data_IF_865036503426
#
_entry.id   IF_865036503426
#
_cell.length_a   1.000
_cell.length_b   1.000
_cell.length_c   1.000
_cell.angle_alpha   90.00
_cell.angle_beta   90.00
_cell.angle_gamma   90.00
#
_symmetry.space_group_name_H-M   'P 1'
#
loop_
_entity.id
_entity.type
_entity.pdbx_description
1 polymer ?
#
# COMPACT_ATOMS: atom_id res chain seq x y z
N UNK A 1 -2.34 22.65 1.84
CA UNK A 1 -0.53 21.38 1.13
C UNK A 1 -0.78 20.75 2.85
N UNK A 2 -1.10 19.74 2.64
CA UNK A 2 -1.35 19.04 4.08
C UNK A 2 -0.23 18.87 5.21
N UNK A 3 0.70 19.24 4.75
CA UNK A 3 1.91 18.41 5.79
C UNK A 3 2.80 19.62 5.88
N UNK A 4 3.07 20.08 6.97
CA UNK A 4 4.13 21.50 7.37
C UNK A 4 4.89 21.10 8.33
N UNK A 5 5.79 21.70 8.93
CA UNK A 5 6.46 21.52 9.86
C UNK A 5 6.62 22.82 10.33
N UNK A 6 7.53 23.13 11.92
CA UNK A 6 7.14 24.53 12.43
C UNK A 6 8.68 24.93 12.52
N UNK A 7 8.74 26.14 11.82
CA UNK A 7 10.14 26.69 12.00
C UNK A 7 10.73 26.52 13.55
N UNK A 8 12.60 25.95 13.31
CA UNK A 8 12.86 25.94 15.06
C UNK A 8 13.06 27.63 15.67
N UNK A 9 13.40 28.18 14.62
CA UNK A 9 13.69 29.57 14.75
C UNK A 9 12.32 30.80 14.82
N UNK A 10 11.82 30.90 14.06
CA UNK A 10 10.71 31.51 13.88
C UNK A 10 9.16 31.14 14.24
N UNK A 11 9.57 30.01 14.38
CA UNK A 11 7.89 29.01 15.02
C UNK A 11 6.76 29.75 13.78
N UNK A 12 7.15 29.94 12.47
CA UNK A 12 6.16 29.60 11.93
C UNK A 12 6.28 28.51 11.01
N UNK A 13 4.96 28.11 10.20
CA UNK A 13 4.62 26.84 9.66
C UNK A 13 5.11 27.13 8.45
N UNK A 14 6.02 25.97 8.08
CA UNK A 14 6.57 26.00 6.79
C UNK A 14 6.29 25.00 5.88
N UNK A 15 5.09 25.38 4.29
CA UNK A 15 4.62 24.04 4.15
C UNK A 15 5.60 23.07 3.23
N UNK A 16 5.41 21.97 3.20
CA UNK A 16 6.08 20.89 2.47
C UNK A 16 5.37 20.59 1.34
N UNK A 17 6.04 20.16 0.23
CA UNK A 17 6.17 19.49 -0.79
C UNK A 17 5.82 17.63 -0.49
N UNK A 18 4.40 17.60 -0.04
CA UNK A 18 4.59 16.23 0.98
C UNK A 18 3.25 15.92 0.95
N UNK A 19 2.52 14.96 0.81
CA UNK A 19 0.70 14.93 0.72
C UNK A 19 0.40 14.10 2.48
N UNK A 20 1.41 13.66 2.76
CA UNK A 20 1.56 12.56 3.87
C UNK A 20 3.07 12.64 4.29
N UNK A 21 2.75 12.66 5.45
CA UNK A 21 4.28 12.54 6.68
C UNK A 21 4.96 11.39 6.20
N UNK A 22 4.23 10.25 6.12
CA UNK A 22 4.92 8.90 5.47
C UNK A 22 5.56 8.53 4.23
N UNK A 23 5.23 9.97 3.05
CA UNK A 23 6.19 9.68 2.06
C UNK A 23 7.93 11.10 2.29
N UNK A 24 7.64 11.68 3.57
CA UNK A 24 9.19 12.03 3.74
C UNK A 24 10.21 11.64 3.81
N UNK A 25 11.39 11.51 3.67
CA UNK A 25 12.94 11.12 3.95
C UNK A 25 13.10 10.86 5.39
N UNK A 26 13.30 10.09 6.01
CA UNK A 26 14.01 9.91 7.35
C UNK A 26 14.37 11.06 7.83
N UNK A 27 15.64 11.88 7.06
CA UNK A 27 16.22 13.00 7.55
C UNK A 27 15.91 14.33 6.11
N UNK A 28 15.88 14.97 6.17
CA UNK A 28 15.61 16.01 5.71
C UNK A 28 15.45 17.63 5.86
N UNK A 29 16.72 18.28 5.06
CA UNK A 29 17.15 19.73 5.01
C UNK A 29 15.48 20.83 4.70
N UNK A 30 15.21 21.57 5.47
CA UNK A 30 14.08 22.98 4.60
C UNK A 30 14.72 24.14 5.46
N UNK A 31 14.29 25.14 3.84
CA UNK A 31 14.94 26.40 4.70
C UNK A 31 13.82 27.32 4.80
N UNK A 32 13.83 28.06 5.75
CA UNK A 32 12.42 28.59 6.14
C UNK A 32 12.39 29.54 5.46
N UNK A 33 11.31 29.69 4.46
CA UNK A 33 10.95 31.20 3.42
C UNK A 33 10.68 32.43 4.43
N UNK A 34 10.20 32.87 5.82
CA UNK A 34 10.10 33.63 6.87
C UNK A 34 11.53 34.22 6.79
N UNK A 35 12.65 33.38 7.55
CA UNK A 35 13.37 34.03 8.34
C UNK A 35 15.29 33.62 7.77
N UNK A 36 14.62 32.58 6.45
CA UNK A 36 16.39 32.20 6.15
C UNK A 36 16.64 31.34 6.49
N UNK A 37 16.43 30.41 8.13
CA UNK A 37 16.95 29.42 8.29
C UNK A 37 16.82 28.54 8.21
N UNK A 38 17.79 27.63 7.67
CA UNK A 38 17.83 26.30 7.25
C UNK A 38 18.45 25.32 8.12
N UNK A 39 17.89 24.07 8.58
CA UNK A 39 17.32 23.72 9.47
C UNK A 39 17.03 21.82 8.62
N UNK A 40 17.28 20.73 9.82
CA UNK A 40 17.63 19.73 9.38
C UNK A 40 16.22 18.95 10.28
N UNK A 41 15.43 18.24 9.95
CA UNK A 41 13.92 18.13 10.01
C UNK A 41 13.85 16.16 10.14
N UNK A 42 12.98 15.42 10.89
CA UNK A 42 12.40 14.56 10.33
C UNK A 42 10.73 14.15 10.49
N UNK A 43 10.55 12.85 9.75
CA UNK A 43 9.42 13.25 10.00
C UNK A 43 8.57 13.25 11.60
N UNK A 44 8.82 12.63 11.85
CA UNK A 44 8.50 13.17 13.49
C UNK A 44 8.44 14.66 14.03
N UNK A 45 9.10 15.72 12.99
CA UNK A 45 8.47 17.14 13.31
C UNK A 45 7.22 17.70 12.40
N UNK A 46 7.02 16.45 11.69
CA UNK A 46 5.64 16.67 10.75
C UNK A 46 4.78 17.04 11.34
N UNK A 47 3.64 17.52 10.66
CA UNK A 47 2.20 17.71 10.79
C UNK A 47 1.62 17.37 10.22
N UNK A 48 0.43 16.91 10.31
CA UNK A 48 -0.27 16.67 8.77
C UNK A 48 -1.55 17.23 9.21
N UNK A 49 -2.56 17.72 8.31
CA UNK A 49 -4.07 18.63 8.36
C UNK A 49 -4.43 18.12 7.29
N UNK A 50 -6.02 17.52 7.35
CA UNK A 50 -6.69 16.94 6.34
C UNK A 50 -6.54 15.87 5.89
N UNK A 51 -6.21 15.04 6.07
CA UNK A 51 -5.70 13.93 5.93
C UNK A 51 -6.40 12.78 6.49
N UNK A 52 -7.26 12.01 6.27
CA UNK A 52 -8.09 11.18 6.61
C UNK A 52 -7.68 9.78 6.23
N UNK A 53 -7.60 9.12 6.91
CA UNK A 53 -7.06 7.43 6.88
C UNK A 53 -7.97 6.35 7.06
N UNK A 54 -8.08 5.27 5.83
CA UNK A 54 -9.48 4.63 5.80
C UNK A 54 -9.21 3.20 5.37
N UNK A 55 -9.36 2.24 5.52
CA UNK A 55 -9.28 0.75 4.72
C UNK A 55 -10.31 0.50 3.88
N UNK A 56 -9.93 0.23 2.78
CA UNK A 56 -11.20 -0.30 1.45
C UNK A 56 -11.68 -1.80 1.88
N UNK A 57 -13.19 -1.44 2.51
CA UNK A 57 -13.69 -2.85 3.05
C UNK A 57 -13.87 -3.59 1.85
N UNK A 58 -13.54 -3.42 0.69
CA UNK A 58 -13.73 -4.55 -0.40
C UNK A 58 -12.38 -5.31 -0.70
N UNK A 59 -11.12 -4.98 -0.47
CA UNK A 59 -9.69 -5.11 -0.96
C UNK A 59 -8.66 -5.42 0.03
N UNK A 60 -9.43 -4.74 1.69
CA UNK A 60 -8.13 -4.48 2.76
C UNK A 60 -6.96 -3.56 2.79
N UNK A 61 -7.42 -2.85 1.40
CA UNK A 61 -5.86 -1.85 0.88
C UNK A 61 -6.02 -0.84 2.25
N UNK A 62 -5.29 0.12 2.54
CA UNK A 62 -4.86 1.23 3.42
C UNK A 62 -4.76 2.21 2.47
N UNK A 63 -6.14 3.01 2.76
CA UNK A 63 -6.32 4.58 1.67
C UNK A 63 -6.06 5.33 2.32
N UNK A 64 -5.81 6.92 1.99
CA UNK A 64 -5.71 8.59 2.27
C UNK A 64 -6.13 8.96 1.47
N UNK A 65 -6.81 10.07 2.33
CA UNK A 65 -7.65 11.21 1.40
C UNK A 65 -7.23 12.37 1.76
N UNK A 66 -7.17 13.21 1.28
CA UNK A 66 -6.76 14.86 1.70
C UNK A 66 -8.46 15.49 1.24
N UNK A 67 -8.66 15.93 2.09
CA UNK A 67 -9.54 16.96 1.99
C UNK A 67 -9.74 18.02 3.47
N UNK A 68 -9.99 19.13 2.77
CA UNK A 68 -9.33 19.89 3.64
C UNK A 68 -11.01 21.05 3.45
N UNK A 69 -11.91 20.96 3.05
CA UNK A 69 -12.98 21.10 3.57
C UNK A 69 -14.53 20.45 2.81
N UNK A 70 -15.49 19.97 3.00
CA UNK A 70 -16.38 19.34 2.58
C UNK A 70 -16.34 18.02 2.62
N UNK A 71 -17.32 17.53 2.11
CA UNK A 71 -17.31 16.14 1.15
C UNK A 71 -16.71 16.21 -0.41
N UNK A 72 -16.03 15.10 -0.24
CA UNK A 72 -15.41 14.47 -1.81
C UNK A 72 -15.77 12.85 -1.99
N UNK A 73 -16.04 12.70 -3.50
CA UNK A 73 -16.58 11.41 -3.88
C UNK A 73 -15.08 10.49 -4.30
N UNK A 74 -14.50 9.34 -3.95
CA UNK A 74 -13.61 9.15 -4.00
C UNK A 74 -13.23 7.69 -4.16
N UNK A 75 -12.61 7.27 -4.96
CA UNK A 75 -12.11 5.88 -5.38
C UNK A 75 -11.25 5.27 -5.03
N UNK A 76 -11.32 4.03 -4.67
CA UNK A 76 -10.13 3.07 -4.50
C UNK A 76 -9.76 2.91 -5.77
N UNK A 77 -7.88 3.03 -5.97
CA UNK A 77 -7.01 2.55 -7.08
C UNK A 77 -7.13 1.15 -7.18
N UNK A 78 -7.33 0.13 -6.63
CA UNK A 78 -7.42 -0.87 -6.36
C UNK A 78 -8.73 -1.69 -7.37
N UNK A 79 -9.59 -1.58 -6.39
CA UNK A 79 -10.84 -1.93 -6.51
C UNK A 79 -12.53 -1.92 -7.17
N UNK A 80 -11.69 -0.08 -7.51
CA UNK A 80 -12.52 0.81 -7.80
C UNK A 80 -14.03 0.89 -7.07
N UNK A 81 -13.81 0.50 -5.52
CA UNK A 81 -15.17 0.70 -4.88
C UNK A 81 -15.15 2.69 -4.51
N UNK A 82 -15.93 2.78 -4.34
CA UNK A 82 -16.52 4.39 -4.00
C UNK A 82 -16.90 4.75 -2.39
N UNK A 83 -16.25 5.87 -2.59
CA UNK A 83 -16.19 6.27 -0.71
C UNK A 83 -16.75 7.84 -0.76
N UNK A 84 -17.70 8.29 0.20
CA UNK A 84 -17.69 9.70 0.55
C UNK A 84 -16.89 9.87 1.46
N UNK A 85 -15.92 10.57 1.52
CA UNK A 85 -14.57 10.75 2.65
C UNK A 85 -15.22 12.47 3.05
N UNK A 86 -15.48 13.26 4.00
CA UNK A 86 -15.15 14.42 4.63
C UNK A 86 -14.36 15.03 5.32
N UNK A 87 -14.49 16.40 5.46
CA UNK A 87 -13.66 17.04 6.20
C UNK A 87 -13.70 16.62 7.68
N UNK A 88 -13.17 16.71 8.67
CA UNK A 88 -13.22 15.88 9.98
C UNK A 88 -13.24 14.36 10.01
N UNK A 89 -12.85 13.34 9.16
CA UNK A 89 -12.45 11.94 9.15
C UNK A 89 -13.70 11.05 8.69
N UNK A 90 -14.91 11.85 8.53
CA UNK A 90 -16.29 10.85 8.58
C UNK A 90 -15.90 9.97 6.95
N UNK A 91 -16.07 8.41 6.82
CA UNK A 91 -15.73 8.04 5.65
C UNK A 91 -17.46 7.13 5.41
N UNK A 92 -18.57 7.60 4.06
CA UNK A 92 -19.19 6.97 4.01
C UNK A 92 -18.86 5.53 2.76
N UNK A 93 -19.29 4.45 2.90
CA UNK A 93 -18.98 3.59 1.90
C UNK A 93 -20.13 3.65 0.58
N UNK A 94 -20.44 4.17 -0.09
CA UNK A 94 -21.16 4.40 -1.55
C UNK A 94 -21.39 3.11 -2.09
N UNK A 95 -20.27 2.60 -2.71
CA UNK A 95 -20.63 1.63 -3.68
C UNK A 95 -19.06 0.75 -3.42
N UNK A 96 -19.67 -0.80 -3.04
CA UNK A 96 -18.68 -1.67 -2.85
C UNK A 96 -18.64 -2.67 -3.94
N UNK A 97 -17.25 -2.50 -4.66
CA UNK A 97 -16.98 -3.30 -6.34
C UNK A 97 -16.62 -4.52 -5.83
N UNK A 98 -16.59 -5.52 -5.93
CA UNK A 98 -16.52 -7.02 -5.26
C UNK A 98 -14.78 -7.12 -5.90
N UNK A 99 -13.63 -7.24 -5.75
CA UNK A 99 -12.83 -7.72 -5.84
C UNK A 99 -12.42 -8.77 -6.81
N UNK A 100 -12.50 -9.39 -7.72
CA UNK A 100 -12.11 -10.55 -8.07
C UNK A 100 -10.53 -10.60 -8.21
N UNK A 101 -9.22 -11.08 -6.99
CA UNK A 101 -7.88 -11.30 -7.97
C UNK A 101 -7.42 -11.30 -8.96
N UNK A 102 -6.93 -10.42 -9.62
CA UNK A 102 -6.55 -10.09 -11.21
C UNK A 102 -5.81 -11.86 -11.52
N UNK A 103 -5.98 -12.56 -12.28
CA UNK A 103 -5.64 -13.84 -12.60
C UNK A 103 -4.50 -13.99 -12.77
N UNK A 104 -3.08 -13.05 -12.14
CA UNK A 104 -1.75 -12.95 -12.36
C UNK A 104 -1.18 -13.76 -10.26
N UNK A 105 -2.24 -13.43 -10.09
CA UNK A 105 -2.38 -14.41 -8.50
C UNK A 105 -2.84 -15.70 -8.53
N UNK A 106 -3.80 -16.00 -9.41
CA UNK A 106 -4.05 -17.66 -10.22
C UNK A 106 -3.09 -18.50 -10.97
N UNK A 107 -2.53 -17.36 -11.63
CA UNK A 107 -1.26 -18.00 -12.57
C UNK A 107 -0.08 -18.64 -11.71
N UNK A 108 0.06 -17.83 -10.40
CA UNK A 108 1.44 -18.60 -9.23
C UNK A 108 0.59 -19.41 -9.03
N UNK A 109 -1.12 -20.21 -8.60
CA UNK A 109 -1.60 -21.35 -8.33
C UNK A 109 -1.32 -21.99 -9.14
N UNK A 110 -1.74 -21.51 -10.50
CA UNK A 110 -1.57 -23.08 -11.97
C UNK A 110 -0.09 -23.20 -12.30
N UNK A 111 1.20 -22.13 -11.96
CA UNK A 111 2.53 -22.85 -12.23
C UNK A 111 3.06 -24.07 -11.37
N UNK A 112 2.61 -24.07 -9.89
CA UNK A 112 3.02 -25.00 -9.27
C UNK A 112 2.16 -26.39 -9.60
N UNK A 113 1.01 -26.26 -10.40
CA UNK A 113 0.96 -27.53 -10.59
C UNK A 113 1.33 -28.45 -11.82
N UNK A 114 1.29 -27.24 -12.83
CA UNK A 114 2.10 -27.59 -14.77
C UNK A 114 3.43 -27.65 -14.47
N UNK A 115 4.34 -26.86 -13.61
CA UNK A 115 5.71 -27.43 -13.09
C UNK A 115 5.96 -28.73 -12.83
N UNK A 116 4.87 -29.36 -12.05
CA UNK A 116 5.27 -30.63 -11.83
C UNK A 116 5.17 -32.07 -12.66
N UNK A 117 4.40 -31.37 -14.24
CA UNK A 117 4.29 -32.67 -14.97
C UNK A 117 4.87 -32.79 -16.11
N UNK A 118 6.53 -31.52 -16.56
CA UNK A 118 6.82 -31.29 -17.47
C UNK A 118 8.23 -31.94 -16.88
N UNK A 119 8.77 -33.05 -15.96
CA UNK A 119 9.92 -33.69 -15.66
C UNK A 119 9.58 -34.92 -15.96
N UNK A 120 8.27 -35.53 -16.95
CA UNK A 120 8.75 -36.74 -17.63
C UNK A 120 8.65 -36.78 -19.05
N UNK A 121 10.43 -36.19 -19.03
CA UNK A 121 10.67 -36.35 -20.43
C UNK A 121 11.99 -37.02 -20.37
N UNK A 122 12.01 -38.52 -21.18
CA UNK A 122 12.77 -39.53 -20.88
C UNK A 122 13.37 -39.86 -19.85
N UNK A 123 13.05 -41.86 -19.88
CA UNK A 123 13.54 -42.73 -20.02
C UNK A 123 14.61 -43.38 -18.78
N UNK A 124 14.10 -44.62 -18.15
CA UNK A 124 14.24 -45.63 -17.23
C UNK A 124 15.01 -45.56 -16.14
N UNK A 125 14.78 -46.63 -15.46
CA UNK A 125 15.49 -47.02 -13.86
C UNK A 125 16.01 -46.41 -13.13
N UNK A 126 15.15 -46.08 -11.75
CA UNK A 126 15.17 -45.91 -10.48
C UNK A 126 13.94 -45.62 -9.27
N UNK A 127 12.92 -45.91 -10.14
CA UNK A 127 11.64 -45.34 -9.73
C UNK A 127 11.00 -44.99 -7.94
N UNK A 128 11.88 -45.51 -7.28
CA UNK A 128 11.59 -45.55 -5.80
C UNK A 128 12.34 -44.37 -5.22
N UNK A 129 13.73 -44.20 -5.26
CA UNK A 129 14.57 -43.43 -4.67
C UNK A 129 14.27 -41.87 -5.23
N UNK A 130 13.99 -41.43 -6.35
CA UNK A 130 13.44 -40.13 -6.85
C UNK A 130 11.87 -39.45 -6.32
N UNK A 131 11.18 -40.17 -6.29
CA UNK A 131 10.02 -39.95 -5.86
C UNK A 131 9.88 -39.29 -4.50
N UNK A 132 10.65 -40.08 -3.22
CA UNK A 132 10.87 -40.09 -2.22
C UNK A 132 11.57 -38.35 -1.60
N UNK A 133 12.88 -38.23 -2.59
CA UNK A 133 13.43 -36.79 -2.85
C UNK A 133 12.94 -35.45 -3.43
N UNK A 134 11.39 -35.99 -4.30
CA UNK A 134 10.87 -34.77 -4.77
C UNK A 134 9.94 -34.56 -3.76
N UNK A 135 8.70 -35.54 -3.08
CA UNK A 135 8.44 -35.20 -2.36
C UNK A 135 8.69 -34.40 -0.97
N UNK A 136 9.48 -34.85 -0.45
CA UNK A 136 10.26 -34.51 0.55
C UNK A 136 10.76 -33.07 0.08
N UNK A 137 11.33 -32.28 -0.98
CA UNK A 137 11.74 -31.18 -1.14
C UNK A 137 10.31 -30.40 -1.80
N UNK A 138 9.12 -30.78 -2.07
CA UNK A 138 8.13 -30.09 -2.82
C UNK A 138 7.46 -29.29 -1.41
N UNK A 139 7.47 -29.99 0.02
CA UNK A 139 6.73 -29.51 1.12
C UNK A 139 7.97 -28.90 1.70
N UNK A 140 8.92 -28.79 1.94
CA UNK A 140 9.76 -28.04 2.09
C UNK A 140 9.57 -26.47 1.92
N UNK A 141 9.91 -26.67 0.32
CA UNK A 141 9.64 -25.34 -0.40
C UNK A 141 8.37 -24.89 0.01
N UNK A 142 6.62 -25.35 -0.34
CA UNK A 142 5.64 -25.18 0.35
C UNK A 142 5.94 -24.05 1.58
N UNK A 143 6.51 -25.15 2.15
CA UNK A 143 6.12 -23.95 3.81
C UNK A 143 7.55 -23.26 4.14
N UNK A 144 8.16 -22.92 3.32
CA UNK A 144 9.40 -22.08 3.35
C UNK A 144 8.47 -20.77 2.27
N UNK A 145 8.01 -21.50 1.19
CA UNK A 145 7.36 -20.27 0.34
C UNK A 145 5.87 -19.79 1.05
N UNK A 146 5.22 -20.09 1.71
CA UNK A 146 3.63 -19.75 2.34
C UNK A 146 4.42 -18.89 3.50
N UNK A 147 5.28 -19.21 4.07
CA UNK A 147 6.31 -18.27 5.70
C UNK A 147 6.49 -17.49 5.12
N UNK A 148 7.26 -17.49 4.28
CA UNK A 148 7.82 -16.26 3.31
C UNK A 148 6.95 -15.11 2.67
N UNK A 149 5.70 -15.81 1.75
CA UNK A 149 4.46 -14.83 1.54
C UNK A 149 3.65 -14.33 2.24
N UNK A 150 3.44 -14.81 3.79
CA UNK A 150 2.52 -14.47 4.63
C UNK A 150 3.63 -13.17 5.70
N UNK A 151 4.74 -13.95 5.68
CA UNK A 151 6.14 -12.83 5.81
C UNK A 151 6.44 -11.23 4.94
N UNK A 152 6.00 -11.58 3.92
CA UNK A 152 6.29 -10.54 2.67
C UNK A 152 4.67 -9.72 2.80
N UNK A 153 3.46 -10.45 2.99
CA UNK A 153 1.98 -9.54 3.53
C UNK A 153 2.40 -9.23 4.71
N UNK A 154 2.94 -9.24 5.86
CA UNK A 154 2.73 -8.77 7.03
C UNK A 154 4.09 -7.78 7.35
N UNK A 155 5.22 -8.10 6.75
CA UNK A 155 6.27 -6.95 6.53
C UNK A 155 6.48 -5.57 5.75
N UNK A 156 6.19 -6.14 4.78
CA UNK A 156 5.84 -4.87 3.66
C UNK A 156 4.13 -4.07 4.27
N UNK A 157 4.90 -3.23 5.12
CA UNK A 157 4.12 -1.78 5.21
C UNK A 157 3.40 -1.88 3.92
N UNK A 158 1.85 -2.30 3.79
CA UNK A 158 1.06 -1.97 2.78
C UNK A 158 1.30 -0.54 2.66
N UNK A 159 1.69 -0.17 1.53
CA UNK A 159 1.95 1.31 0.72
C UNK A 159 0.67 2.01 1.06
N UNK A 160 0.53 2.94 2.22
CA UNK A 160 -0.80 3.99 2.57
C UNK A 160 -1.50 3.98 1.00
N UNK A 161 -1.70 4.07 0.19
CA UNK A 161 -2.48 4.42 -1.61
C UNK A 161 -2.98 5.50 -1.55
N UNK A 162 -2.76 7.10 -2.00
CA UNK A 162 -3.89 7.89 -2.31
C UNK A 162 -5.21 7.30 -2.94
N UNK A 163 -5.91 7.76 -2.37
CA UNK A 163 -7.41 7.62 -3.23
C UNK A 163 -7.68 8.43 -4.44
N UNK A 164 -8.12 7.94 -5.80
CA UNK A 164 -8.46 8.68 -6.96
C UNK A 164 -9.89 9.91 -6.91
N UNK A 165 -9.91 11.00 -6.59
CA UNK A 165 -10.76 11.95 -6.63
C UNK A 165 -11.54 11.90 -7.80
N UNK A 166 -13.01 11.36 -7.90
CA UNK A 166 -13.64 11.86 -8.87
C UNK A 166 -14.35 13.35 -8.86
N UNK A 167 -14.14 13.99 -9.80
CA UNK A 167 -14.02 14.97 -10.26
C UNK A 167 -15.84 15.71 -9.85
N UNK A 168 -15.78 16.57 -8.46
CA UNK A 168 -16.88 17.27 -8.23
C UNK A 168 -17.89 18.06 -9.53
N UNK A 169 -18.55 17.19 -9.66
CA UNK A 169 -19.97 17.57 -10.52
C UNK A 169 -20.54 18.56 -9.26
N UNK A 170 -20.36 19.50 -9.60
CA UNK A 170 -21.02 20.67 -8.78
C UNK A 170 -22.47 21.43 -9.25
N UNK A 171 -23.55 20.32 -8.24
CA UNK A 171 -24.86 20.80 -9.25
C UNK A 171 -25.40 21.55 -8.22
#
# INVERSE_FOLDING_TARGET
MPVYIVCKQCKRRVPLAAKVRTQLPLVFSVKCPFCGFEGVYSPGDAFEEGVTRFECKSCGTRLFAVVESGCRVVECPICKSEYRVCAGGAVETMKLESYVPSAIVASALLGAIIGGATALGEKDRGKANALAKIVASGLMGFLVGTIIGLILESVIRVPEREVVYKGVQVS
#
